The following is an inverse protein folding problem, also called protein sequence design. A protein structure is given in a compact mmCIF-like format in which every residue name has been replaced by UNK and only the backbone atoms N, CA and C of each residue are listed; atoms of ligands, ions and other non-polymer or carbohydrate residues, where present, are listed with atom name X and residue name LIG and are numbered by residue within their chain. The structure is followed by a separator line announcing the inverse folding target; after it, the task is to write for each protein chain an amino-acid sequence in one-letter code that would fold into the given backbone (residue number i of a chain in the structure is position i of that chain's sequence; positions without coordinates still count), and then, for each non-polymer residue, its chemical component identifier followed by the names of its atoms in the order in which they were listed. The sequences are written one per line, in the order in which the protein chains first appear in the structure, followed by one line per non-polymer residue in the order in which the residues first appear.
data_IF_108098539924
#
_entry.id   IF_108098539924
#
_cell.length_a   1.000
_cell.length_b   1.000
_cell.length_c   1.000
_cell.angle_alpha   90.00
_cell.angle_beta   90.00
_cell.angle_gamma   90.00
#
_symmetry.space_group_name_H-M   'P 1'
#
loop_
_entity.id
_entity.type
_entity.pdbx_description
1 polymer ?
#
# COMPACT_ATOMS: atom_id res chain seq x y z
N UNK A 1 -47.93 -0.06 45.14
CA UNK A 1 -48.82 -1.51 44.21
C UNK A 1 -49.03 -0.66 43.17
N UNK A 2 -49.06 -0.47 42.36
CA UNK A 2 -49.46 -0.14 40.55
C UNK A 2 -49.98 1.13 40.30
N UNK A 3 -49.67 1.53 38.81
CA UNK A 3 -49.13 1.49 38.09
C UNK A 3 -48.95 2.58 37.20
N UNK A 4 -47.28 2.43 36.52
CA UNK A 4 -47.38 2.34 34.90
C UNK A 4 -48.22 2.91 34.01
N UNK A 5 -47.75 4.26 33.86
CA UNK A 5 -47.88 5.20 32.67
C UNK A 5 -47.32 5.26 31.62
N UNK A 6 -47.20 4.30 30.38
CA UNK A 6 -46.17 4.51 29.15
C UNK A 6 -45.80 5.53 28.56
N UNK A 7 -44.36 5.84 28.06
CA UNK A 7 -44.25 7.04 27.04
C UNK A 7 -44.19 6.22 25.78
N UNK A 8 -45.04 7.59 24.81
CA UNK A 8 -45.06 7.15 23.79
C UNK A 8 -43.87 6.97 22.77
N UNK A 9 -43.92 6.18 21.86
CA UNK A 9 -42.34 5.88 20.80
C UNK A 9 -42.57 7.67 20.08
N UNK A 10 -40.91 7.43 19.79
CA UNK A 10 -40.29 8.61 18.76
C UNK A 10 -40.64 8.63 17.54
N UNK A 11 -41.02 9.61 16.58
CA UNK A 11 -41.46 9.14 15.61
C UNK A 11 -40.56 8.70 14.70
N UNK A 12 -40.25 8.13 14.27
CA UNK A 12 -39.63 7.21 12.92
C UNK A 12 -39.34 7.88 11.52
N UNK A 13 -37.92 8.33 11.75
CA UNK A 13 -37.30 9.44 10.08
C UNK A 13 -37.95 8.75 9.31
N UNK A 14 -38.69 9.41 8.59
CA UNK A 14 -39.53 9.78 7.44
C UNK A 14 -38.36 9.68 6.19
N UNK A 15 -38.05 8.68 5.35
CA UNK A 15 -37.60 8.38 4.23
C UNK A 15 -37.45 9.93 3.47
N UNK A 16 -36.20 10.67 3.49
CA UNK A 16 -35.97 11.03 2.82
C UNK A 16 -35.55 10.54 1.83
N UNK A 17 -36.81 10.50 0.82
CA UNK A 17 -37.07 10.14 -0.92
C UNK A 17 -36.71 11.80 -1.20
N UNK A 18 -35.86 11.83 -1.54
CA UNK A 18 -35.11 13.03 -2.54
C UNK A 18 -35.67 12.99 -3.96
N UNK A 19 -36.54 13.99 -3.83
CA UNK A 19 -36.90 14.28 -5.32
C UNK A 19 -35.77 14.84 -6.26
N UNK A 20 -35.15 14.12 -7.08
CA UNK A 20 -34.37 13.97 -7.93
C UNK A 20 -35.23 14.53 -9.38
N UNK A 21 -35.50 15.65 -9.59
CA UNK A 21 -35.96 16.59 -10.64
C UNK A 21 -34.72 16.26 -11.73
N UNK A 22 -35.68 15.50 -12.92
CA UNK A 22 -34.52 15.46 -14.25
C UNK A 22 -33.67 16.75 -14.94
N UNK A 23 -33.64 17.89 -14.23
CA UNK A 23 -33.05 19.23 -13.94
C UNK A 23 -31.15 18.82 -13.97
N UNK A 24 -31.82 18.03 -12.52
CA UNK A 24 -30.69 18.51 -11.54
C UNK A 24 -29.64 17.39 -12.02
N UNK A 25 -30.74 16.06 -12.38
CA UNK A 25 -29.48 14.95 -12.64
C UNK A 25 -29.05 15.15 -13.90
N UNK A 26 -29.04 15.94 -14.94
CA UNK A 26 -29.11 16.29 -16.05
C UNK A 26 -27.56 17.31 -15.89
N UNK A 27 -27.86 18.10 -15.02
CA UNK A 27 -26.95 19.48 -14.53
C UNK A 27 -25.79 18.68 -13.64
N UNK A 28 -26.42 17.48 -12.93
CA UNK A 28 -25.12 16.58 -12.15
C UNK A 28 -24.23 16.18 -13.20
N UNK A 29 -24.91 15.38 -14.18
CA UNK A 29 -24.31 14.56 -15.78
C UNK A 29 -23.47 15.74 -16.26
N UNK A 30 -23.49 16.79 -16.96
CA UNK A 30 -22.98 17.74 -17.13
C UNK A 30 -22.12 18.40 -16.55
N UNK A 31 -22.02 18.54 -15.16
CA UNK A 31 -21.12 19.15 -14.09
C UNK A 31 -20.05 17.96 -13.93
N UNK A 32 -20.07 16.46 -14.35
CA UNK A 32 -19.32 15.43 -13.74
C UNK A 32 -18.82 15.29 -15.75
N UNK A 33 -19.28 15.86 -16.81
CA UNK A 33 -18.90 15.46 -18.02
C UNK A 33 -17.81 16.86 -17.98
N UNK A 34 -18.10 17.91 -17.86
CA UNK A 34 -17.19 18.67 -17.56
C UNK A 34 -16.01 19.26 -16.20
N UNK A 35 -16.16 18.58 -15.18
CA UNK A 35 -15.54 19.14 -14.29
C UNK A 35 -14.87 17.78 -13.33
N UNK A 36 -15.48 16.68 -13.45
CA UNK A 36 -15.17 15.44 -12.66
C UNK A 36 -14.30 14.82 -12.36
N UNK A 37 -13.27 15.28 -13.13
CA UNK A 37 -11.50 15.28 -12.86
C UNK A 37 -10.92 16.69 -12.48
N UNK A 38 -11.45 17.73 -12.92
CA UNK A 38 -10.60 18.78 -13.07
C UNK A 38 -11.02 19.89 -11.56
N UNK A 39 -12.46 19.44 -11.23
CA UNK A 39 -12.46 19.84 -9.48
C UNK A 39 -12.43 18.62 -8.44
N UNK A 40 -12.39 17.45 -8.76
CA UNK A 40 -11.70 16.54 -7.94
C UNK A 40 -11.16 16.69 -7.20
N UNK A 41 -10.65 17.97 -6.10
CA UNK A 41 -9.86 18.46 -5.30
C UNK A 41 -10.22 18.00 -3.59
N UNK A 42 -11.22 17.83 -3.33
CA UNK A 42 -12.20 17.07 -2.67
C UNK A 42 -12.39 15.84 -1.98
N UNK A 43 -12.07 14.88 -3.17
CA UNK A 43 -12.22 13.60 -3.29
C UNK A 43 -11.37 12.89 -2.50
N UNK A 44 -11.65 11.92 -1.77
CA UNK A 44 -10.14 11.32 -0.45
C UNK A 44 -9.53 10.58 -1.56
N UNK A 45 -10.62 9.78 -2.27
CA UNK A 45 -10.36 8.34 -2.49
C UNK A 45 -9.43 8.93 -3.71
N UNK A 46 -10.06 9.90 -4.57
CA UNK A 46 -9.18 10.45 -5.73
C UNK A 46 -7.94 11.03 -4.96
N UNK A 47 -7.70 11.36 -4.59
CA UNK A 47 -6.68 12.25 -4.11
C UNK A 47 -5.51 11.34 -3.46
N UNK A 48 -6.19 10.36 -2.68
CA UNK A 48 -4.82 9.05 -2.20
C UNK A 48 -4.19 8.45 -3.23
N UNK A 49 -4.53 8.25 -4.22
CA UNK A 49 -3.79 7.51 -5.23
C UNK A 49 -2.80 8.65 -6.07
N UNK A 50 -3.01 10.02 -6.26
CA UNK A 50 -1.82 10.89 -6.23
C UNK A 50 -0.59 11.28 -5.79
N UNK A 51 0.57 11.94 -6.70
CA UNK A 51 1.11 12.60 -6.18
C UNK A 51 0.91 14.78 -5.38
N UNK A 52 0.92 14.22 -4.47
CA UNK A 52 1.28 15.67 -3.68
C UNK A 52 1.43 16.90 -4.71
N UNK A 53 2.09 16.79 -5.70
CA UNK A 53 1.78 17.63 -6.90
C UNK A 53 0.93 17.93 -7.69
N UNK A 54 0.60 16.85 -8.21
CA UNK A 54 -0.79 16.25 -8.44
C UNK A 54 -2.14 16.92 -7.74
N UNK A 55 -2.15 16.41 -6.58
CA UNK A 55 -3.16 17.59 -5.75
C UNK A 55 -2.75 18.75 -5.61
N UNK A 56 -1.67 19.48 -5.27
CA UNK A 56 -1.56 20.74 -5.69
C UNK A 56 -1.88 21.45 -6.76
N UNK A 57 -1.40 21.18 -7.79
CA UNK A 57 -1.69 21.41 -9.07
C UNK A 57 -3.14 21.63 -9.18
N UNK A 58 -4.27 20.22 -8.73
CA UNK A 58 -5.90 20.32 -9.30
C UNK A 58 -6.44 21.13 -8.81
N UNK A 59 -5.94 21.80 -6.97
CA UNK A 59 -6.56 22.32 -5.92
C UNK A 59 -6.30 23.66 -6.66
N UNK A 60 -4.78 23.95 -7.23
CA UNK A 60 -5.15 25.39 -7.80
C UNK A 60 -6.10 25.17 -9.45
N UNK A 61 -6.09 24.62 -9.98
CA UNK A 61 -6.69 23.81 -11.51
C UNK A 61 -8.55 25.23 -10.72
N UNK A 62 -8.64 24.15 -9.63
CA UNK A 62 -10.18 24.35 -9.17
C UNK A 62 -10.27 25.78 -8.65
N UNK A 63 -9.66 26.65 -8.27
CA UNK A 63 -9.46 27.77 -7.48
C UNK A 63 -9.14 28.68 -8.75
N UNK A 64 -8.49 28.71 -9.85
CA UNK A 64 -8.64 29.24 -10.94
C UNK A 64 -9.76 29.25 -11.68
N UNK A 65 -10.49 28.17 -11.88
CA UNK A 65 -11.53 28.25 -12.52
C UNK A 65 -12.87 28.85 -11.70
N UNK A 66 -13.27 28.17 -10.15
CA UNK A 66 -13.64 28.99 -9.25
C UNK A 66 -13.86 30.80 -9.38
N UNK A 67 -12.40 31.10 -9.42
CA UNK A 67 -12.16 32.56 -9.89
C UNK A 67 -12.80 33.06 -11.15
N UNK A 68 -12.52 32.75 -12.23
CA UNK A 68 -13.18 33.00 -13.43
C UNK A 68 -14.49 33.09 -13.39
N UNK A 69 -15.11 31.34 -13.33
CA UNK A 69 -16.81 31.55 -13.18
C UNK A 69 -17.45 32.49 -12.11
N UNK A 70 -16.75 33.10 -11.17
CA UNK A 70 -17.05 34.09 -11.11
C UNK A 70 -17.29 35.34 -10.90
N UNK A 71 -16.78 35.70 -11.94
CA UNK A 71 -15.96 36.61 -12.94
C UNK A 71 -17.19 36.72 -14.25
N UNK A 72 -17.36 35.53 -14.82
CA UNK A 72 -17.95 35.46 -16.10
C UNK A 72 -19.33 34.80 -15.70
N UNK A 73 -19.82 34.46 -14.34
CA UNK A 73 -21.38 34.17 -14.58
C UNK A 73 -22.27 35.59 -13.96
N UNK A 74 -21.53 36.60 -13.63
CA UNK A 74 -22.40 38.23 -12.94
C UNK A 74 -22.04 38.70 -14.83
N UNK A 75 -20.86 38.23 -15.50
CA UNK A 75 -21.09 38.80 -16.67
C UNK A 75 -22.12 38.68 -17.31
N UNK A 76 -22.12 37.20 -17.37
CA UNK A 76 -23.46 36.96 -18.32
C UNK A 76 -25.16 37.62 -18.02
N UNK A 77 -25.32 37.38 -16.19
CA UNK A 77 -26.28 37.65 -16.00
C UNK A 77 -26.38 39.85 -16.35
N UNK A 78 -25.51 40.14 -16.12
CA UNK A 78 -25.61 41.52 -16.16
C UNK A 78 -25.80 41.92 -17.76
N UNK A 79 -25.27 41.08 -18.52
CA UNK A 79 -25.26 41.39 -19.82
C UNK A 79 -26.94 41.18 -20.57
N UNK A 80 -27.14 40.26 -19.62
CA UNK A 80 -28.75 39.84 -19.90
C UNK A 80 -30.19 40.56 -19.42
N UNK A 81 -29.71 41.66 -18.23
CA UNK A 81 -30.62 42.80 -17.67
C UNK A 81 -29.96 43.72 -18.27
N UNK A 82 -29.07 43.75 -18.60
CA UNK A 82 -28.56 45.17 -18.36
C UNK A 82 -29.36 46.37 -19.54
N UNK A 83 -29.48 47.74 -19.64
CA UNK A 83 -30.48 48.30 -19.95
C UNK A 83 -30.01 48.50 -22.05
N UNK A 84 -30.62 48.43 -22.93
CA UNK A 84 -30.04 48.51 -23.92
C UNK A 84 -28.75 49.92 -24.24
N UNK A 85 -28.71 50.79 -24.14
CA UNK A 85 -28.09 52.22 -24.10
C UNK A 85 -26.31 51.60 -23.21
N UNK A 86 -26.34 50.59 -22.31
CA UNK A 86 -24.89 50.33 -21.97
C UNK A 86 -23.68 50.05 -22.55
N UNK A 87 -24.30 49.18 -23.83
CA UNK A 87 -23.42 48.58 -24.32
C UNK A 87 -23.83 49.78 -25.82
N UNK A 88 -22.61 49.95 -26.75
CA UNK A 88 -22.85 50.47 -28.58
C UNK A 88 -23.67 49.43 -29.28
N UNK A 89 -22.77 48.31 -29.19
CA UNK A 89 -23.51 47.19 -29.91
C UNK A 89 -23.55 45.81 -29.26
N UNK A 90 -25.26 45.66 -28.28
CA UNK A 90 -25.38 44.34 -27.52
C UNK A 90 -24.89 43.15 -28.09
N UNK A 91 -25.53 43.05 -29.13
CA UNK A 91 -25.00 41.53 -30.39
C UNK A 91 -23.32 41.11 -30.35
N UNK A 92 -22.54 42.69 -30.10
CA UNK A 92 -20.95 42.31 -30.23
C UNK A 92 -20.87 42.10 -28.85
N UNK A 93 -21.48 42.49 -27.70
CA UNK A 93 -20.95 42.19 -26.73
C UNK A 93 -21.14 40.76 -26.30
N UNK A 94 -22.53 40.69 -26.45
CA UNK A 94 -23.14 38.46 -26.53
C UNK A 94 -22.18 38.00 -27.51
N UNK A 95 -21.54 38.36 -28.37
CA UNK A 95 -20.74 37.52 -28.92
C UNK A 95 -19.16 37.37 -28.18
N UNK A 96 -18.84 38.48 -27.55
CA UNK A 96 -17.60 38.46 -27.05
C UNK A 96 -17.67 37.67 -25.86
N UNK A 97 -18.91 37.45 -25.09
CA UNK A 97 -19.32 37.01 -23.77
C UNK A 97 -19.16 35.62 -24.11
N UNK A 98 -20.28 35.07 -25.43
CA UNK A 98 -19.91 34.03 -26.03
C UNK A 98 -18.42 33.29 -26.45
N UNK A 99 -17.97 33.83 -26.73
CA UNK A 99 -16.26 33.60 -26.94
C UNK A 99 -15.49 33.52 -25.59
N UNK A 100 -15.61 34.39 -24.69
CA UNK A 100 -14.69 34.40 -23.86
C UNK A 100 -15.68 33.12 -22.70
N UNK A 101 -16.50 32.75 -22.77
CA UNK A 101 -17.23 31.81 -22.36
C UNK A 101 -16.59 30.30 -22.63
N UNK A 102 -16.69 30.40 -24.28
CA UNK A 102 -16.33 29.05 -24.59
C UNK A 102 -14.56 28.85 -24.84
N UNK A 103 -13.69 30.22 -24.59
CA UNK A 103 -11.90 29.57 -24.25
C UNK A 103 -12.23 29.01 -22.84
N UNK A 104 -12.93 29.32 -21.58
CA UNK A 104 -12.45 29.17 -20.12
C UNK A 104 -12.93 27.58 -20.26
N UNK A 105 -14.25 27.16 -20.94
CA UNK A 105 -14.64 26.02 -21.60
C UNK A 105 -13.38 24.99 -21.74
N UNK A 106 -12.85 25.67 -23.03
CA UNK A 106 -11.38 24.93 -23.61
C UNK A 106 -9.90 24.98 -22.74
N UNK A 107 -9.84 25.96 -21.82
CA UNK A 107 -9.04 26.16 -20.79
C UNK A 107 -9.34 24.45 -19.63
N UNK A 108 -10.32 24.54 -19.11
CA UNK A 108 -11.20 23.68 -18.58
C UNK A 108 -10.78 22.25 -19.56
N UNK A 109 -11.04 22.14 -20.60
CA UNK A 109 -11.08 20.78 -21.37
C UNK A 109 -8.89 20.45 -21.71
N UNK A 110 -8.91 21.75 -22.02
CA UNK A 110 -7.43 21.51 -22.19
C UNK A 110 -6.00 20.92 -20.85
N UNK A 111 -6.86 21.27 -19.54
CA UNK A 111 -6.31 21.06 -18.17
C UNK A 111 -6.67 19.68 -17.85
N UNK A 112 -8.06 19.35 -18.41
CA UNK A 112 -8.24 17.98 -18.09
C UNK A 112 -7.68 16.95 -18.82
N UNK A 113 -7.71 17.30 -19.80
CA UNK A 113 -6.90 16.19 -20.82
C UNK A 113 -4.99 16.19 -20.52
N UNK A 114 -4.80 17.34 -20.17
CA UNK A 114 -3.08 17.05 -19.82
C UNK A 114 -2.52 17.49 -18.76
N UNK A 115 -3.55 17.63 -17.64
CA UNK A 115 -3.39 17.57 -15.95
C UNK A 115 -2.55 18.96 -15.77
N UNK A 116 -2.33 19.98 -16.74
CA UNK A 116 -1.83 21.68 -16.79
C UNK A 116 -2.03 22.32 -17.89
N UNK A 117 -2.22 23.18 -17.98
CA UNK A 117 -1.75 24.34 -19.49
C UNK A 117 -0.56 24.22 -19.57
N UNK A 118 -0.71 24.15 -20.97
CA UNK A 118 0.28 24.24 -21.69
C UNK A 118 1.03 25.51 -22.46
N UNK A 119 1.98 25.70 -22.77
CA UNK A 119 2.39 27.31 -22.46
C UNK A 119 1.99 28.36 -23.72
N UNK A 120 1.58 27.51 -24.66
CA UNK A 120 0.91 28.25 -25.83
C UNK A 120 -0.92 28.46 -25.40
N UNK A 121 -1.30 27.56 -24.66
CA UNK A 121 -2.31 27.72 -23.94
C UNK A 121 -2.99 28.98 -23.41
N UNK A 122 -1.86 29.25 -22.36
CA UNK A 122 -1.49 30.83 -21.22
C UNK A 122 -1.26 31.73 -22.59
N UNK A 123 -0.17 31.89 -23.57
CA UNK A 123 -0.38 32.70 -24.26
C UNK A 123 -1.40 33.13 -25.07
N UNK A 124 -2.15 32.58 -25.72
CA UNK A 124 -3.18 32.68 -26.13
C UNK A 124 -4.67 33.43 -25.09
N UNK A 125 -4.52 32.53 -23.60
CA UNK A 125 -5.60 33.77 -22.68
C UNK A 125 -4.90 34.96 -22.80
N UNK A 126 -3.60 35.16 -22.37
CA UNK A 126 -2.87 36.64 -22.30
C UNK A 126 -3.23 37.37 -23.61
N UNK A 127 -3.49 37.06 -25.18
CA UNK A 127 -3.73 37.73 -26.04
C UNK A 127 -5.18 37.95 -26.58
N UNK A 128 -6.26 36.67 -25.74
CA UNK A 128 -7.61 36.72 -26.18
C UNK A 128 -7.88 37.16 -24.99
N UNK A 129 -7.53 37.94 -23.81
CA UNK A 129 -8.06 38.23 -22.66
C UNK A 129 -7.46 40.23 -23.06
N UNK A 130 -6.18 40.27 -23.56
CA UNK A 130 -5.94 41.49 -24.23
C UNK A 130 -7.18 42.01 -25.19
N UNK A 131 -7.06 41.61 -26.12
CA UNK A 131 -7.96 41.32 -27.29
C UNK A 131 -9.22 42.14 -26.40
N UNK A 132 -10.07 41.21 -26.35
CA UNK A 132 -11.05 41.36 -25.32
C UNK A 132 -11.53 42.59 -24.85
N UNK A 133 -10.42 42.89 -24.07
CA UNK A 133 -10.02 43.91 -23.12
C UNK A 133 -10.39 45.90 -23.97
N UNK A 134 -9.55 45.48 -25.47
CA UNK A 134 -9.12 46.62 -26.44
C UNK A 134 -11.01 46.70 -27.23
N UNK A 135 -11.82 45.38 -27.20
CA UNK A 135 -13.12 45.57 -28.46
C UNK A 135 -13.73 45.50 -27.57
N UNK A 136 -13.76 45.26 -26.02
CA UNK A 136 -14.67 45.70 -25.07
C UNK A 136 -14.90 46.96 -24.74
N UNK A 137 -14.32 47.59 -24.33
CA UNK A 137 -13.74 48.61 -24.22
C UNK A 137 -14.03 49.93 -25.17
N UNK A 138 -14.15 50.06 -26.42
CA UNK A 138 -14.53 50.76 -27.16
C UNK A 138 -16.05 50.19 -27.59
N UNK A 139 -16.67 49.53 -27.19
CA UNK A 139 -18.28 49.09 -27.26
C UNK A 139 -18.83 49.64 -26.12
N UNK A 140 -18.15 50.11 -24.95
CA UNK A 140 -19.33 50.86 -24.12
C UNK A 140 -19.59 52.25 -24.12
N UNK A 141 -20.82 52.07 -24.02
CA UNK A 141 -21.38 53.70 -24.18
C UNK A 141 -21.08 55.04 -23.47
N UNK A 142 -20.86 54.68 -22.02
CA UNK A 142 -20.57 56.00 -20.85
C UNK A 142 -18.79 55.46 -20.20
N UNK A 143 -18.67 56.56 -19.33
CA UNK A 143 -17.32 56.12 -18.53
C UNK A 143 -16.99 55.10 -17.62
N UNK A 144 -17.61 54.39 -18.17
CA UNK A 144 -17.84 52.64 -17.53
C UNK A 144 -16.74 51.88 -17.26
N UNK A 145 -15.11 52.48 -17.82
CA UNK A 145 -14.18 51.79 -18.47
C UNK A 145 -13.52 50.80 -16.96
N UNK A 146 -13.24 51.05 -16.30
CA UNK A 146 -12.62 50.44 -14.87
C UNK A 146 -13.81 50.54 -14.22
N UNK A 147 -15.19 50.03 -14.01
CA UNK A 147 -16.32 49.60 -13.43
C UNK A 147 -15.73 48.02 -12.64
N UNK A 148 -16.41 47.33 -11.80
CA UNK A 148 -16.79 46.09 -11.18
C UNK A 148 -17.66 46.10 -12.05
N UNK A 149 -18.17 46.12 -13.05
CA UNK A 149 -19.57 45.89 -13.94
C UNK A 149 -18.67 45.38 -14.82
N UNK A 150 -17.45 45.58 -15.26
CA UNK A 150 -16.73 46.00 -16.44
C UNK A 150 -16.01 44.27 -16.68
N UNK A 151 -16.54 43.23 -17.44
CA UNK A 151 -16.08 41.60 -17.14
C UNK A 151 -14.69 41.75 -18.19
N UNK A 152 -14.33 42.44 -19.43
CA UNK A 152 -13.09 41.85 -19.58
C UNK A 152 -11.84 42.66 -18.35
N UNK A 153 -12.01 43.76 -17.53
CA UNK A 153 -11.45 43.99 -16.40
C UNK A 153 -11.09 42.88 -15.48
N UNK A 154 -12.28 42.47 -15.25
CA UNK A 154 -11.78 41.16 -14.49
C UNK A 154 -11.44 39.80 -15.01
N UNK A 155 -11.41 39.26 -15.91
CA UNK A 155 -10.98 38.45 -16.76
C UNK A 155 -9.35 39.13 -17.06
N UNK A 156 -9.03 40.10 -16.46
CA UNK A 156 -7.76 40.41 -16.47
C UNK A 156 -6.95 39.75 -15.29
N UNK A 157 -7.49 40.45 -14.15
CA UNK A 157 -7.22 39.96 -13.36
C UNK A 157 -7.45 38.13 -12.91
N UNK A 158 -8.03 37.57 -13.90
CA UNK A 158 -8.12 36.05 -13.88
C UNK A 158 -6.51 35.69 -14.37
N UNK A 159 -6.24 36.35 -15.94
CA UNK A 159 -5.29 36.05 -16.30
C UNK A 159 -3.74 36.40 -15.48
N UNK A 160 -3.98 37.88 -14.88
CA UNK A 160 -2.66 38.09 -14.07
C UNK A 160 -2.65 36.58 -12.87
N UNK A 161 -3.59 36.02 -12.13
CA UNK A 161 -3.63 34.62 -11.71
C UNK A 161 -2.78 33.28 -12.05
N UNK A 162 -3.71 33.70 -13.69
CA UNK A 162 -3.33 32.50 -14.20
C UNK A 162 -1.80 32.16 -14.99
N UNK A 163 -1.52 33.59 -15.06
CA UNK A 163 -0.15 33.88 -15.93
C UNK A 163 1.26 33.19 -14.78
N UNK A 164 1.28 33.92 -13.65
CA UNK A 164 1.65 33.70 -12.26
C UNK A 164 1.62 32.40 -11.85
N UNK A 165 0.21 31.38 -11.84
CA UNK A 165 0.40 30.39 -11.46
C UNK A 165 1.32 29.66 -12.34
N UNK A 166 1.07 29.70 -13.86
CA UNK A 166 1.57 29.04 -14.64
C UNK A 166 3.33 28.77 -15.14
N UNK A 167 3.44 30.34 -15.21
CA UNK A 167 5.18 30.87 -15.72
C UNK A 167 6.43 30.82 -14.62
N UNK A 168 7.40 30.98 -14.78
CA UNK A 168 8.27 30.94 -13.90
C UNK A 168 8.43 33.11 -13.40
N UNK A 169 9.27 33.22 -12.46
CA UNK A 169 8.82 35.13 -12.05
C UNK A 169 8.63 35.88 -13.10
N UNK A 170 9.84 35.50 -13.67
CA UNK A 170 10.40 36.91 -15.18
C UNK A 170 9.11 36.62 -15.70
N UNK A 171 8.92 35.76 -16.47
CA UNK A 171 7.49 35.11 -17.73
C UNK A 171 6.53 35.66 -17.16
N UNK A 172 6.23 35.58 -15.60
CA UNK A 172 4.65 36.42 -15.07
C UNK A 172 5.04 37.39 -15.49
N UNK A 173 6.14 38.26 -14.49
CA UNK A 173 6.10 39.67 -14.68
C UNK A 173 5.92 40.40 -15.93
N UNK A 174 6.94 39.80 -16.69
CA UNK A 174 6.34 40.13 -18.38
C UNK A 174 4.75 39.93 -18.76
N UNK A 175 4.17 39.30 -18.36
CA UNK A 175 2.89 38.87 -18.71
C UNK A 175 2.38 39.81 -17.85
N UNK A 176 2.28 40.35 -16.55
CA UNK A 176 1.52 41.19 -15.96
C UNK A 176 1.72 42.56 -16.45
N UNK A 177 3.27 43.03 -16.91
CA UNK A 177 4.16 44.20 -17.67
C UNK A 177 3.02 44.39 -18.68
N UNK A 178 2.44 43.05 -19.92
CA UNK A 178 1.71 43.38 -21.10
C UNK A 178 0.18 43.68 -20.81
N UNK A 179 -0.47 43.19 -19.55
CA UNK A 179 -1.69 43.47 -18.84
C UNK A 179 -1.42 44.62 -18.24
N UNK A 180 -1.28 45.45 -17.81
CA UNK A 180 -1.19 46.25 -17.49
C UNK A 180 -0.93 47.97 -18.25
N UNK A 181 -0.03 47.10 -19.00
CA UNK A 181 0.08 48.09 -20.69
C UNK A 181 -0.85 48.53 -21.33
N UNK A 182 -1.86 47.26 -21.33
CA UNK A 182 -2.66 46.93 -21.97
C UNK A 182 -4.00 47.76 -21.53
N UNK A 183 -4.16 47.39 -19.96
CA UNK A 183 -4.77 48.82 -19.10
C UNK A 183 -4.74 50.21 -19.50
N UNK A 184 -3.10 50.39 -19.07
CA UNK A 184 -3.37 51.40 -19.33
C UNK A 184 -3.88 52.87 -20.55
N UNK A 185 -3.37 51.30 -21.64
CA UNK A 185 -3.90 52.46 -23.47
C UNK A 185 -4.85 52.03 -23.36
N UNK A 186 -5.95 51.04 -22.84
CA UNK A 186 -7.17 51.75 -23.00
C UNK A 186 -7.90 52.54 -22.09
N UNK A 187 -7.28 53.03 -21.01
CA UNK A 187 -7.30 54.10 -19.81
C UNK A 187 -7.45 55.65 -20.82
N UNK A 188 -6.41 55.33 -21.32
CA UNK A 188 -5.89 56.10 -22.50
C UNK A 188 -6.93 56.74 -23.55
N UNK A 189 -7.40 55.52 -24.47
CA UNK A 189 -8.08 55.90 -25.85
C UNK A 189 -9.52 55.94 -25.27
N UNK A 190 -9.93 55.89 -23.65
CA UNK A 190 -11.59 55.53 -23.91
C UNK A 190 -12.03 57.10 -23.66
N UNK A 191 -11.25 58.19 -23.53
CA UNK A 191 -11.46 59.87 -23.80
C UNK A 191 -10.66 60.99 -22.98
N UNK A 192 -9.49 60.60 -23.01
CA UNK A 192 -8.51 61.73 -22.58
C UNK A 192 -9.12 61.85 -20.73
N UNK A 193 -9.91 61.38 -20.41
CA UNK A 193 -10.57 61.93 -18.89
C UNK A 193 -10.45 61.47 -18.02
N UNK A 194 -10.15 59.80 -18.38
CA UNK A 194 -9.06 59.08 -16.97
C UNK A 194 -7.87 59.15 -16.91
N UNK A 195 -7.64 59.72 -16.03
CA UNK A 195 -6.55 60.26 -15.24
C UNK A 195 -5.76 59.16 -15.30
N UNK A 196 -4.38 58.89 -15.75
CA UNK A 196 -3.78 57.35 -15.98
C UNK A 196 -3.68 57.64 -14.79
N UNK A 197 -3.48 57.90 -13.52
CA UNK A 197 -3.41 57.61 -12.47
C UNK A 197 -4.60 57.75 -11.49
N UNK A 198 -6.19 57.73 -12.31
CA UNK A 198 -7.08 57.87 -11.24
C UNK A 198 -7.21 56.22 -10.82
N UNK A 199 -8.02 56.68 -9.32
CA UNK A 199 -8.40 55.29 -8.69
C UNK A 199 -9.05 54.36 -9.26
N UNK A 200 -9.60 54.27 -10.15
CA UNK A 200 -9.96 52.59 -10.89
C UNK A 200 -8.88 52.24 -11.40
N UNK A 201 -8.22 52.66 -12.11
CA UNK A 201 -7.04 52.23 -12.81
C UNK A 201 -6.13 51.43 -11.86
N UNK A 202 -5.86 52.78 -10.81
CA UNK A 202 -4.62 52.31 -9.17
C UNK A 202 -5.13 51.12 -9.34
N UNK A 203 -6.38 50.85 -8.93
CA UNK A 203 -7.63 49.88 -7.67
C UNK A 203 -7.15 48.28 -8.65
N UNK A 204 -7.29 48.43 -10.11
CA UNK A 204 -7.37 47.68 -10.81
C UNK A 204 -5.91 46.71 -11.25
N UNK A 205 -4.90 47.62 -11.32
CA UNK A 205 -3.72 47.33 -11.40
C UNK A 205 -2.93 46.64 -10.40
N UNK A 206 -3.57 47.10 -8.83
CA UNK A 206 -3.42 46.43 -7.78
C UNK A 206 -3.86 45.37 -7.07
N UNK A 207 -5.03 44.95 -7.95
CA UNK A 207 -5.76 43.79 -8.25
C UNK A 207 -4.92 42.79 -9.14
N UNK A 208 -4.98 43.52 -9.73
CA UNK A 208 -3.88 42.24 -11.00
C UNK A 208 -2.58 42.07 -10.25
N UNK A 209 -1.56 42.46 -9.82
CA UNK A 209 -0.46 42.03 -8.57
C UNK A 209 -0.63 41.54 -7.61
N UNK A 210 -1.97 41.74 -6.90
CA UNK A 210 -2.16 40.88 -5.44
C UNK A 210 -2.30 39.10 -5.99
N UNK A 211 -3.89 39.40 -7.54
CA UNK A 211 -3.76 38.29 -7.71
C UNK A 211 -3.02 37.46 -8.18
N UNK A 212 -1.65 37.93 -8.93
CA UNK A 212 -0.64 37.49 -9.61
C UNK A 212 0.27 36.94 -8.38
N UNK A 213 0.63 37.80 -7.16
CA UNK A 213 1.00 37.42 -6.10
C UNK A 213 0.99 36.30 -5.14
N UNK A 214 -0.62 36.16 -4.79
CA UNK A 214 -1.14 35.37 -4.44
C UNK A 214 -0.95 33.87 -5.07
N UNK A 215 -1.47 34.40 -6.48
CA UNK A 215 -1.95 32.70 -7.07
C UNK A 215 -0.15 31.71 -7.45
N UNK A 216 1.06 33.03 -7.48
CA UNK A 216 2.20 32.35 -7.33
C UNK A 216 2.46 31.92 -5.90
N UNK A 217 2.16 32.62 -4.74
CA UNK A 217 2.92 31.93 -3.69
C UNK A 217 1.48 30.89 -3.59
N UNK A 218 0.37 30.75 -3.43
CA UNK A 218 -0.22 29.38 -3.32
C UNK A 218 0.41 28.25 -3.84
N UNK A 219 0.48 28.48 -5.54
CA UNK A 219 1.42 27.20 -6.10
C UNK A 219 2.64 27.18 -5.66
N UNK A 220 3.75 28.13 -5.00
CA UNK A 220 4.52 27.49 -4.80
C UNK A 220 4.58 26.83 -3.19
N UNK A 221 4.08 27.67 -2.58
CA UNK A 221 3.56 26.99 -1.19
C UNK A 221 3.07 25.55 -1.08
N UNK A 222 1.94 25.17 -1.75
CA UNK A 222 1.24 24.05 -2.24
C UNK A 222 2.26 22.62 -2.64
N UNK A 223 2.61 23.04 -3.99
CA UNK A 223 3.43 22.39 -4.55
C UNK A 223 5.25 21.97 -3.75
N UNK A 224 5.79 23.15 -2.84
CA UNK A 224 6.33 22.74 -1.71
C UNK A 224 6.19 21.65 -0.59
N UNK A 225 5.39 22.37 -0.02
CA UNK A 225 4.80 21.36 1.25
C UNK A 225 4.63 19.94 0.59
N UNK A 226 3.71 19.99 -0.88
CA UNK A 226 3.59 18.27 -1.03
C UNK A 226 5.00 17.75 -1.06
N UNK A 227 5.58 17.83 -1.53
CA UNK A 227 7.52 17.49 -1.44
C UNK A 227 8.29 17.21 -0.35
N UNK A 228 7.76 18.30 0.49
CA UNK A 228 8.32 18.01 1.94
C UNK A 228 7.59 16.77 3.14
N UNK A 229 6.31 16.80 2.49
CA UNK A 229 5.60 15.46 3.12
C UNK A 229 5.79 14.46 2.75
N UNK A 230 6.27 14.61 1.15
CA UNK A 230 6.56 12.98 0.47
C UNK A 230 7.82 12.57 1.27
N UNK A 231 8.88 13.44 1.14
CA UNK A 231 9.64 13.10 1.43
C UNK A 231 9.97 12.42 3.21
N UNK A 232 8.84 12.87 3.79
CA UNK A 232 8.98 12.55 5.35
C UNK A 232 8.36 11.60 5.50
N UNK A 233 7.46 11.18 4.64
CA UNK A 233 6.77 9.93 4.82
C UNK A 233 7.65 8.30 3.99
N UNK A 234 8.28 9.04 3.33
CA UNK A 234 9.23 8.05 2.82
C UNK A 234 10.32 7.42 3.61
N UNK A 235 10.88 9.10 4.10
CA UNK A 235 11.61 8.32 5.66
C UNK A 235 11.42 7.08 5.97
N UNK A 236 10.03 8.12 7.25
CA UNK A 236 9.33 7.19 8.23
C UNK A 236 9.31 5.86 7.71
N UNK A 237 8.46 5.23 6.55
CA UNK A 237 8.20 4.19 6.11
C UNK A 237 9.63 3.21 5.87
N UNK A 238 11.35 4.38 5.68
CA UNK A 238 11.83 3.21 5.80
C UNK A 238 12.39 3.00 6.92
N UNK A 239 12.25 3.70 7.92
CA UNK A 239 12.57 3.63 9.12
C UNK A 239 11.78 2.76 9.67
N UNK A 240 10.37 2.54 9.45
CA UNK A 240 9.79 1.26 10.19
C UNK A 240 10.29 -0.19 9.33
N UNK A 241 10.26 -0.26 8.15
CA UNK A 241 11.06 -0.72 7.38
C UNK A 241 12.38 -1.40 8.26
N UNK A 242 12.56 -0.53 8.45
CA UNK A 242 14.30 -1.32 9.04
C UNK A 242 13.99 -1.76 10.32
N UNK A 243 13.51 -1.00 11.25
CA UNK A 243 12.95 -1.45 12.65
C UNK A 243 12.33 -2.52 12.42
N UNK A 244 11.30 -3.28 11.61
CA UNK A 244 10.56 -4.38 11.74
C UNK A 244 11.80 -5.17 10.93
N UNK A 245 12.66 -5.13 10.05
CA UNK A 245 13.90 -6.02 9.93
C UNK A 245 14.88 -6.36 11.01
N UNK A 246 15.07 -5.56 12.17
CA UNK A 246 16.24 -5.66 12.73
C UNK A 246 15.40 -6.53 13.96
N UNK A 247 14.07 -5.88 13.83
CA UNK A 247 13.52 -6.81 15.41
C UNK A 247 12.65 -8.27 14.84
N UNK A 248 13.01 -8.39 14.07
CA UNK A 248 12.80 -10.15 13.01
C UNK A 248 13.83 -10.76 13.11
N UNK A 249 15.12 -10.30 12.74
CA UNK A 249 16.40 -10.45 13.13
C UNK A 249 17.01 -10.89 14.40
N UNK A 250 16.37 -10.08 15.50
CA UNK A 250 16.64 -10.12 16.82
C UNK A 250 15.53 -11.09 17.71
N UNK A 251 14.18 -11.26 17.36
CA UNK A 251 13.52 -12.32 17.20
C UNK A 251 14.40 -13.85 17.12
N UNK A 252 14.39 -13.79 15.89
CA UNK A 252 15.38 -14.82 15.57
C UNK A 252 16.30 -15.41 16.45
N UNK A 253 17.64 -14.25 16.75
CA UNK A 253 18.90 -14.77 17.49
C UNK A 253 18.15 -15.05 18.72
N UNK A 254 16.76 -14.82 19.61
CA UNK A 254 16.51 -14.89 20.65
C UNK A 254 15.86 -16.60 20.66
N UNK A 255 15.38 -16.60 19.57
CA UNK A 255 15.01 -18.31 19.65
C UNK A 255 15.77 -18.97 19.01
N UNK A 256 17.14 -18.65 18.56
CA UNK A 256 18.58 -19.52 18.27
C UNK A 256 18.66 -19.25 19.97
N UNK A 257 19.07 -18.65 20.72
CA UNK A 257 19.36 -18.67 21.95
C UNK A 257 19.08 -19.52 22.99
N UNK A 258 17.71 -19.48 22.92
CA UNK A 258 16.43 -20.34 23.89
C UNK A 258 17.11 -22.22 23.24
N UNK A 259 17.29 -22.17 21.74
CA UNK A 259 17.43 -23.51 21.63
C UNK A 259 18.94 -24.34 21.97
N UNK A 260 20.06 -23.40 21.94
CA UNK A 260 21.19 -23.27 22.37
C UNK A 260 21.06 -23.18 23.89
N UNK A 261 19.96 -22.91 24.75
CA UNK A 261 20.06 -23.05 26.46
C UNK A 261 19.29 -24.09 26.63
N UNK A 262 18.40 -24.57 25.87
CA UNK A 262 17.73 -25.73 26.19
C UNK A 262 18.30 -27.10 25.81
N UNK A 263 19.23 -27.24 25.11
CA UNK A 263 19.84 -28.16 24.25
C UNK A 263 21.21 -28.36 24.94
N UNK A 264 22.10 -27.10 24.45
CA UNK A 264 23.30 -27.75 24.86
C UNK A 264 23.95 -27.17 26.39
N UNK A 265 23.25 -26.27 27.24
CA UNK A 265 23.77 -25.77 28.44
C UNK A 265 22.86 -26.50 29.54
N UNK A 266 21.78 -26.51 29.30
CA UNK A 266 21.20 -27.86 30.00
C UNK A 266 21.93 -29.19 30.36
N UNK A 267 22.63 -29.83 28.94
CA UNK A 267 23.45 -31.26 29.36
C UNK A 267 24.88 -30.97 30.10
N UNK A 268 25.61 -29.61 29.54
CA UNK A 268 26.74 -29.54 30.07
C UNK A 268 26.36 -28.69 31.69
N UNK A 269 25.46 -28.09 31.97
CA UNK A 269 25.27 -27.67 33.46
C UNK A 269 24.75 -29.22 34.71
N UNK A 270 23.96 -30.42 33.96
CA UNK A 270 23.92 -31.14 34.79
C UNK A 270 25.01 -32.40 34.34
N UNK A 271 25.92 -32.03 33.61
CA UNK A 271 26.95 -32.72 33.96
C UNK A 271 27.77 -32.07 34.88
N UNK A 272 28.14 -30.41 35.26
CA UNK A 272 29.18 -29.96 35.58
C UNK A 272 28.78 -30.25 37.46
N UNK A 273 27.07 -30.15 37.39
CA UNK A 273 26.95 -30.46 38.63
C UNK A 273 26.91 -32.03 39.72
N UNK A 274 27.28 -32.71 38.52
CA UNK A 274 27.95 -34.35 39.12
C UNK A 274 26.65 -34.93 38.73
N UNK A 275 25.34 -34.46 38.25
CA UNK A 275 24.22 -35.11 37.84
C UNK A 275 24.30 -36.22 36.99
N UNK A 276 25.13 -36.26 35.97
CA UNK A 276 25.37 -37.18 34.96
C UNK A 276 26.38 -37.45 35.04
N UNK A 277 27.10 -38.85 35.22
CA UNK A 277 28.97 -39.11 34.87
C UNK A 277 28.90 -38.84 33.09
N UNK A 278 29.79 -38.08 32.78
CA UNK A 278 30.60 -37.94 31.58
C UNK A 278 30.98 -38.90 31.11
N UNK A 279 31.57 -40.03 31.69
CA UNK A 279 32.00 -41.45 31.54
C UNK A 279 30.71 -42.37 31.16
N UNK A 280 29.66 -42.27 31.32
CA UNK A 280 28.70 -43.27 30.91
C UNK A 280 28.41 -42.91 29.14
N UNK A 281 28.18 -43.71 28.70
CA UNK A 281 28.35 -44.48 27.17
C UNK A 281 26.88 -43.67 26.60
N UNK A 282 25.72 -43.32 27.71
CA UNK A 282 24.59 -42.85 27.25
C UNK A 282 24.92 -40.67 27.78
N UNK A 283 26.02 -40.19 28.34
CA UNK A 283 26.01 -38.98 27.98
C UNK A 283 27.06 -38.78 27.28
N UNK A 284 27.76 -39.56 26.54
CA UNK A 284 28.69 -39.41 25.65
C UNK A 284 28.07 -39.24 24.49
N UNK A 285 26.96 -40.47 23.88
CA UNK A 285 25.98 -40.53 23.23
C UNK A 285 25.45 -38.57 23.03
N UNK A 286 24.73 -38.73 23.92
CA UNK A 286 23.84 -36.95 24.21
C UNK A 286 24.50 -36.01 23.36
N UNK A 287 26.10 -35.57 24.02
CA UNK A 287 27.07 -34.66 23.79
C UNK A 287 27.03 -34.98 22.15
N UNK A 288 27.66 -35.87 21.55
CA UNK A 288 27.91 -36.07 20.11
C UNK A 288 26.73 -35.99 19.28
N UNK A 289 25.81 -36.35 19.74
CA UNK A 289 24.24 -35.65 19.06
C UNK A 289 23.76 -34.39 19.08
N UNK A 290 24.60 -33.71 20.47
CA UNK A 290 23.77 -32.19 20.61
C UNK A 290 25.38 -31.41 19.27
N UNK A 291 26.11 -31.86 19.55
CA UNK A 291 27.57 -31.63 18.75
C UNK A 291 27.49 -31.78 17.24
N UNK A 292 26.51 -32.63 16.72
CA UNK A 292 26.76 -32.55 15.77
C UNK A 292 25.37 -32.00 14.98
N UNK A 293 24.38 -31.55 15.75
CA UNK A 293 22.99 -30.55 15.26
C UNK A 293 23.57 -29.12 15.59
N UNK A 294 24.46 -28.74 16.71
CA UNK A 294 25.56 -27.42 16.29
C UNK A 294 26.38 -27.55 15.09
N UNK A 295 26.58 -28.72 14.68
CA UNK A 295 27.49 -28.40 13.52
C UNK A 295 26.73 -28.17 12.42
N UNK A 296 25.88 -28.47 12.46
CA UNK A 296 24.56 -28.51 11.21
C UNK A 296 23.96 -27.26 10.80
N UNK A 297 23.67 -26.69 12.45
CA UNK A 297 23.31 -25.43 12.48
C UNK A 297 24.11 -24.32 12.24
N UNK A 298 25.36 -24.58 12.09
CA UNK A 298 26.54 -23.81 11.81
C UNK A 298 27.26 -23.81 10.62
N UNK A 299 27.03 -24.90 9.61
CA UNK A 299 27.11 -25.26 8.21
C UNK A 299 26.28 -25.34 7.51
N UNK A 300 24.83 -25.05 7.62
CA UNK A 300 23.84 -24.74 7.05
C UNK A 300 23.64 -23.29 6.01
N UNK A 301 23.96 -23.07 5.87
CA UNK A 301 23.61 -21.53 4.82
C UNK A 301 22.09 -21.84 4.65
N UNK A 302 20.92 -21.01 4.66
CA UNK A 302 19.58 -21.39 4.30
C UNK A 302 19.36 -21.41 2.63
N UNK A 303 20.46 -21.40 1.79
CA UNK A 303 20.33 -21.08 -0.20
C UNK A 303 20.55 -22.37 -0.30
N UNK A 304 20.69 -23.56 0.02
CA UNK A 304 21.57 -24.75 -0.61
C UNK A 304 20.80 -25.68 -0.80
N UNK A 305 19.48 -25.19 -1.74
CA UNK A 305 18.55 -25.87 -2.36
C UNK A 305 19.10 -27.24 -3.38
N UNK A 306 19.82 -28.34 -2.52
CA UNK A 306 20.34 -29.39 -3.20
C UNK A 306 19.28 -30.24 -3.28
N UNK A 307 19.11 -30.40 -4.80
CA UNK A 307 18.21 -31.55 -5.40
C UNK A 307 17.66 -32.61 -4.35
N UNK A 308 16.04 -31.63 -3.79
CA UNK A 308 15.39 -32.94 -2.35
C UNK A 308 15.37 -34.57 -2.83
N UNK A 309 15.55 -34.85 -4.13
CA UNK A 309 15.02 -36.35 -4.39
C UNK A 309 16.36 -37.11 -3.49
N UNK A 310 17.62 -36.28 -3.69
CA UNK A 310 18.59 -36.88 -2.86
C UNK A 310 18.53 -36.86 -1.45
N UNK A 311 18.16 -35.80 -1.04
CA UNK A 311 17.81 -35.01 0.93
C UNK A 311 17.91 -36.33 1.86
N UNK A 312 16.43 -36.73 1.53
CA UNK A 312 15.79 -37.49 2.35
C UNK A 312 16.43 -39.17 2.46
N UNK A 313 16.86 -39.60 0.75
CA UNK A 313 17.53 -40.84 1.24
C UNK A 313 18.62 -40.74 1.52
N UNK A 314 19.83 -39.28 1.21
CA UNK A 314 20.80 -39.56 2.61
C UNK A 314 20.76 -39.44 3.83
N UNK A 315 19.66 -39.11 4.20
CA UNK A 315 19.53 -38.65 6.09
C UNK A 315 19.11 -40.06 6.04
N UNK A 316 17.80 -40.53 5.72
CA UNK A 316 17.50 -42.34 5.77
C UNK A 316 18.70 -43.10 5.78
N UNK A 317 19.73 -43.11 4.79
CA UNK A 317 20.97 -44.04 4.69
C UNK A 317 22.00 -43.51 6.02
N UNK A 318 21.76 -42.24 5.95
CA UNK A 318 22.85 -41.52 7.42
C UNK A 318 22.58 -42.48 8.55
N UNK A 319 20.85 -42.29 8.44
CA UNK A 319 20.45 -42.80 9.90
C UNK A 319 20.63 -44.65 10.12
N UNK A 320 20.76 -45.29 9.18
CA UNK A 320 20.33 -46.41 9.11
C UNK A 320 22.10 -46.92 9.26
N UNK A 321 22.93 -46.06 8.94
CA UNK A 321 24.29 -46.61 8.89
C UNK A 321 24.52 -46.52 10.08
N UNK A 322 24.18 -45.09 11.07
CA UNK A 322 24.40 -44.86 12.30
C UNK A 322 23.68 -46.20 13.46
N UNK A 323 22.65 -46.56 12.83
CA UNK A 323 21.81 -47.81 13.60
C UNK A 323 22.33 -48.95 13.44
N UNK A 324 22.83 -49.66 12.52
CA UNK A 324 23.53 -50.45 11.98
C UNK A 324 25.15 -51.04 12.66
N UNK A 325 25.68 -49.54 12.89
CA UNK A 325 26.67 -49.74 13.47
C UNK A 325 26.58 -49.73 15.05
N UNK A 326 25.43 -49.58 16.05
CA UNK A 326 24.94 -50.01 16.85
C UNK A 326 24.59 -51.57 17.09
N UNK A 327 24.08 -52.41 16.14
CA UNK A 327 23.80 -53.78 15.99
C UNK A 327 22.93 -54.39 15.78
N UNK A 328 21.92 -53.31 15.28
CA UNK A 328 20.51 -53.62 15.00
C UNK A 328 20.34 -53.49 13.31
N UNK A 329 20.03 -54.42 13.13
CA UNK A 329 19.94 -55.02 11.52
C UNK A 329 18.21 -54.33 10.91
N UNK A 330 18.58 -53.89 10.14
CA UNK A 330 17.57 -53.10 9.42
C UNK A 330 17.16 -53.32 7.81
N UNK A 331 15.44 -54.05 7.78
CA UNK A 331 15.64 -54.62 6.90
C UNK A 331 15.05 -53.18 6.11
N UNK A 332 15.54 -52.65 4.45
CA UNK A 332 14.97 -51.25 4.29
C UNK A 332 14.13 -52.31 2.85
N UNK A 333 13.07 -51.34 2.89
CA UNK A 333 12.09 -51.60 1.67
C UNK A 333 11.33 -50.35 1.06
N UNK A 334 11.85 -49.51 -0.02
CA UNK A 334 11.21 -48.31 -0.82
C UNK A 334 10.12 -48.87 -1.83
N UNK A 335 9.03 -48.24 -1.95
CA UNK A 335 8.82 -48.15 -3.12
C UNK A 335 7.99 -46.96 -3.50
N UNK A 336 8.49 -46.34 -4.32
CA UNK A 336 7.97 -45.48 -5.24
C UNK A 336 8.32 -44.04 -4.50
N UNK A 337 9.31 -43.30 -3.87
CA UNK A 337 9.64 -42.20 -2.92
C UNK A 337 9.03 -41.06 -3.71
N UNK A 338 8.81 -39.70 -3.37
CA UNK A 338 8.24 -38.49 -4.13
C UNK A 338 9.53 -38.05 -4.38
N UNK A 339 9.56 -37.24 -5.59
CA UNK A 339 10.48 -36.40 -6.07
C UNK A 339 11.10 -35.19 -5.55
N UNK A 340 9.78 -34.70 -4.61
CA UNK A 340 10.12 -33.63 -4.26
C UNK A 340 9.11 -33.72 -2.53
N UNK A 341 9.89 -33.24 -1.49
CA UNK A 341 9.24 -32.90 -0.30
C UNK A 341 10.12 -31.76 0.31
N UNK A 342 9.08 -30.75 0.67
CA UNK A 342 9.72 -29.77 1.26
C UNK A 342 11.01 -29.84 2.39
N UNK A 343 11.77 -29.05 2.38
CA UNK A 343 13.16 -29.12 3.68
C UNK A 343 12.74 -29.42 5.19
N UNK A 344 11.49 -28.92 5.54
CA UNK A 344 11.47 -28.74 6.47
C UNK A 344 10.62 -30.32 7.26
N UNK A 345 9.81 -30.61 5.98
CA UNK A 345 9.49 -32.00 6.28
C UNK A 345 10.22 -32.94 6.49
N UNK A 346 11.34 -32.72 5.75
CA UNK A 346 12.32 -34.43 5.34
C UNK A 346 12.99 -34.34 6.57
N UNK A 347 13.62 -33.38 7.28
CA UNK A 347 14.34 -32.94 8.58
C UNK A 347 13.76 -33.69 9.55
N UNK A 348 12.10 -33.37 9.66
CA UNK A 348 11.51 -33.26 11.01
C UNK A 348 11.24 -34.99 10.84
N UNK A 349 10.71 -35.72 9.39
CA UNK A 349 10.91 -37.07 9.15
C UNK A 349 11.79 -37.87 9.45
N UNK A 350 12.73 -37.32 9.19
CA UNK A 350 14.12 -38.16 9.64
C UNK A 350 14.48 -38.22 11.48
N UNK A 351 14.19 -37.92 11.65
CA UNK A 351 14.16 -37.14 12.99
C UNK A 351 13.55 -38.36 13.58
N UNK A 352 12.60 -38.45 13.59
CA UNK A 352 11.57 -39.46 14.12
C UNK A 352 11.65 -40.73 13.98
N UNK A 353 11.65 -40.95 12.09
CA UNK A 353 12.19 -42.42 12.14
C UNK A 353 13.55 -42.53 12.75
N UNK A 354 14.70 -41.69 13.58
CA UNK A 354 15.76 -42.29 14.07
C UNK A 354 15.05 -42.35 15.49
N UNK A 355 14.09 -41.55 16.00
CA UNK A 355 13.54 -41.93 17.66
C UNK A 355 13.31 -43.19 17.49
N UNK A 356 12.60 -43.59 16.61
CA UNK A 356 11.50 -44.51 16.58
C UNK A 356 12.66 -46.30 16.43
N UNK A 357 13.63 -45.96 15.27
CA UNK A 357 14.80 -46.88 15.18
C UNK A 357 15.58 -47.09 16.99
N UNK A 358 15.66 -45.93 17.31
CA UNK A 358 16.73 -45.59 18.84
C UNK A 358 15.64 -46.49 19.81
N UNK A 359 13.84 -46.34 19.74
CA UNK A 359 13.43 -46.98 20.96
C UNK A 359 13.34 -48.72 20.53
N UNK A 360 13.48 -48.94 19.12
CA UNK A 360 13.31 -50.25 18.81
C UNK A 360 14.60 -50.96 19.66
N UNK A 361 16.01 -50.57 19.28
CA UNK A 361 17.59 -50.46 19.68
C UNK A 361 17.20 -51.27 21.56
N UNK A 362 16.98 -50.08 22.22
CA UNK A 362 16.77 -49.37 23.42
C UNK A 362 16.06 -50.40 23.90
N UNK A 363 14.67 -51.02 23.58
CA UNK A 363 13.32 -51.43 24.55
C UNK A 363 12.94 -52.67 23.58
N UNK A 364 12.96 -53.28 22.48
CA UNK A 364 12.24 -54.13 21.77
C UNK A 364 13.23 -55.59 22.22
N UNK A 365 14.39 -55.12 22.60
CA UNK A 365 15.05 -56.82 22.35
C UNK A 365 15.06 -57.32 21.36
N UNK A 366 14.49 -57.12 20.53
CA UNK A 366 14.82 -57.49 19.53
C UNK A 366 16.44 -56.96 18.40
N UNK A 367 17.13 -57.65 17.81
CA UNK A 367 18.36 -57.24 17.06
C UNK A 367 17.62 -57.08 15.32
N UNK A 368 16.66 -57.04 15.35
CA UNK A 368 16.23 -57.00 13.78
C UNK A 368 15.07 -55.81 13.62
N UNK A 369 14.73 -55.16 12.45
CA UNK A 369 14.06 -54.38 12.41
C UNK A 369 13.37 -53.88 10.71
N UNK A 370 12.20 -53.78 10.21
CA UNK A 370 12.31 -53.31 9.56
C UNK A 370 11.06 -52.25 8.90
N UNK A 371 12.05 -51.56 7.71
CA UNK A 371 11.67 -49.95 7.40
C UNK A 371 11.16 -49.75 6.05
N UNK A 372 9.71 -49.47 6.32
CA UNK A 372 9.38 -49.69 4.64
C UNK A 372 8.79 -48.32 4.86
N UNK A 373 9.14 -47.28 3.68
CA UNK A 373 8.52 -46.46 3.13
C UNK A 373 7.84 -46.66 2.12
N UNK A 374 6.86 -46.09 1.47
CA UNK A 374 6.10 -45.80 0.35
C UNK A 374 5.20 -44.34 0.36
N UNK A 375 4.72 -44.12 -0.99
CA UNK A 375 4.03 -43.12 -1.22
C UNK A 375 2.84 -43.29 -1.96
N UNK A 376 1.83 -42.39 -1.54
CA UNK A 376 0.82 -42.88 -1.99
C UNK A 376 0.40 -41.25 -3.19
N UNK A 377 -0.99 -41.05 -3.70
CA UNK A 377 -1.10 -40.24 -4.46
C UNK A 377 -0.62 -38.41 -4.15
N UNK A 378 -0.78 -38.46 -2.88
CA UNK A 378 -0.66 -37.26 -1.67
C UNK A 378 0.06 -37.60 -0.50
N UNK A 379 0.36 -38.36 -0.17
CA UNK A 379 1.00 -38.97 1.09
C UNK A 379 2.66 -39.48 0.98
N UNK A 380 3.73 -39.37 1.98
CA UNK A 380 4.39 -40.04 2.04
C UNK A 380 4.56 -40.81 3.48
N UNK A 381 4.39 -42.05 3.48
CA UNK A 381 4.42 -42.64 4.50
C UNK A 381 5.51 -43.76 5.26
N UNK A 382 6.19 -43.64 6.20
CA UNK A 382 7.33 -44.35 6.61
C UNK A 382 7.09 -45.36 7.83
N UNK A 383 6.99 -46.48 7.52
CA UNK A 383 6.52 -47.71 8.59
C UNK A 383 7.94 -48.62 9.29
N UNK A 384 7.89 -48.33 10.24
CA UNK A 384 9.14 -49.19 11.42
C UNK A 384 8.14 -50.23 12.27
N UNK A 385 8.63 -51.63 12.00
CA UNK A 385 8.37 -52.34 12.95
C UNK A 385 9.67 -53.84 13.29
N UNK A 386 9.34 -53.99 14.61
CA UNK A 386 10.25 -54.53 15.29
C UNK A 386 8.97 -56.11 15.55
N UNK A 387 9.86 -56.83 16.03
CA UNK A 387 9.17 -57.98 16.28
C UNK A 387 9.54 -58.40 18.11
N UNK A 388 9.87 -57.77 18.85
CA UNK A 388 10.67 -57.89 19.59
C UNK A 388 9.07 -58.18 20.73
N UNK A 389 9.36 -57.40 22.15
CA UNK A 389 9.12 -57.79 23.60
C UNK A 389 7.43 -56.75 23.57
N UNK A 390 7.07 -55.61 22.45
CA UNK A 390 5.82 -55.28 22.44
C UNK A 390 5.81 -54.50 24.02
N UNK A 391 4.75 -53.94 23.70
CA UNK A 391 4.37 -53.38 25.06
C UNK A 391 2.56 -53.07 24.86
N UNK A 392 1.82 -52.67 26.14
CA UNK A 392 0.57 -52.42 26.55
C UNK A 392 0.53 -51.00 25.78
N UNK A 393 -0.20 -50.52 24.90
CA UNK A 393 -0.30 -49.14 24.70
C UNK A 393 -1.34 -48.00 25.41
N UNK A 394 -2.14 -49.32 26.22
CA UNK A 394 -3.28 -48.83 27.05
C UNK A 394 -2.75 -48.13 28.51
N UNK A 395 -1.77 -49.05 29.13
CA UNK A 395 -1.59 -49.13 30.29
C UNK A 395 0.09 -48.43 30.42
N UNK A 396 0.68 -48.53 29.52
CA UNK A 396 2.34 -47.67 29.13
C UNK A 396 2.04 -46.17 29.31
N UNK A 397 2.50 -45.44 29.87
CA UNK A 397 2.82 -44.21 29.79
C UNK A 397 3.95 -43.79 28.48
N UNK A 398 3.14 -42.98 27.54
CA UNK A 398 4.26 -42.68 26.43
C UNK A 398 5.23 -42.04 27.33
N UNK A 399 6.51 -42.56 26.41
CA UNK A 399 7.78 -41.98 27.33
C UNK A 399 8.52 -40.35 26.25
N UNK A 400 8.83 -39.69 26.93
CA UNK A 400 9.68 -38.57 26.24
C UNK A 400 9.75 -39.03 24.83
N UNK A 401 10.83 -39.66 24.66
CA UNK A 401 11.18 -39.58 23.31
C UNK A 401 9.78 -39.88 21.61
N UNK A 402 8.39 -40.41 22.20
CA UNK A 402 7.34 -40.84 21.81
C UNK A 402 6.87 -39.65 21.80
N UNK A 403 6.18 -39.04 22.95
CA UNK A 403 5.74 -37.51 22.86
C UNK A 403 6.02 -36.22 22.14
N UNK A 404 7.55 -35.71 22.40
CA UNK A 404 7.79 -34.91 22.11
C UNK A 404 8.89 -34.91 20.72
N UNK A 405 9.75 -35.95 20.22
CA UNK A 405 10.47 -36.22 19.19
C UNK A 405 10.04 -36.96 18.68
N UNK A 406 8.63 -37.67 18.23
CA UNK A 406 7.62 -38.37 17.29
C UNK A 406 6.76 -37.62 17.04
N UNK A 407 5.49 -37.34 17.86
CA UNK A 407 4.43 -37.23 17.80
C UNK A 407 4.16 -35.43 17.62
N UNK A 408 4.73 -34.55 18.54
CA UNK A 408 4.87 -33.42 18.29
C UNK A 408 5.67 -33.17 17.21
N UNK A 409 6.91 -33.37 17.00
CA UNK A 409 7.72 -33.08 15.60
C UNK A 409 6.74 -32.95 14.66
N UNK A 410 6.11 -34.67 14.23
CA UNK A 410 5.24 -34.77 13.39
C UNK A 410 3.88 -33.87 13.26
N UNK A 411 3.01 -33.67 14.05
CA UNK A 411 2.20 -32.53 14.59
C UNK A 411 2.89 -31.59 13.75
N UNK A 412 3.84 -30.86 14.25
CA UNK A 412 4.48 -29.65 13.64
C UNK A 412 4.69 -29.37 12.27
N UNK A 413 4.70 -30.47 11.19
CA UNK A 413 4.92 -30.63 10.43
C UNK A 413 3.74 -30.64 9.77
N UNK A 414 2.22 -31.09 10.05
CA UNK A 414 0.79 -31.44 9.52
C UNK A 414 0.86 -32.77 9.01
N UNK A 415 1.89 -33.44 9.81
CA UNK A 415 1.76 -34.67 9.90
C UNK A 415 0.95 -35.82 10.59
N UNK A 416 0.72 -37.05 10.68
CA UNK A 416 0.22 -37.85 11.31
C UNK A 416 1.41 -39.19 12.07
N UNK A 417 1.14 -39.69 13.29
CA UNK A 417 1.65 -40.59 13.88
C UNK A 417 0.82 -41.64 14.48
N UNK A 418 1.14 -42.71 14.21
CA UNK A 418 0.27 -44.15 14.60
C UNK A 418 1.15 -44.70 14.91
N UNK A 419 1.33 -45.42 16.39
CA UNK A 419 1.66 -46.16 17.29
C UNK A 419 0.87 -47.53 17.78
N UNK A 420 1.27 -48.73 16.89
CA UNK A 420 0.67 -50.27 17.29
C UNK A 420 1.39 -51.11 18.16
N UNK A 421 1.35 -51.69 19.55
CA UNK A 421 2.04 -52.55 19.98
C UNK A 421 1.24 -53.12 21.06
N UNK A 422 1.61 -54.60 21.41
CA UNK A 422 1.21 -55.19 21.92
C UNK A 422 2.17 -56.42 22.68
N UNK A 423 2.20 -56.70 24.27
CA UNK A 423 2.91 -57.55 24.68
C UNK A 423 3.33 -58.84 23.85
N UNK A 424 4.21 -59.18 23.34
CA UNK A 424 4.61 -59.97 22.81
C UNK A 424 4.99 -59.89 21.09
N UNK A 425 3.92 -59.22 20.63
CA UNK A 425 3.74 -59.06 19.02
C UNK A 425 4.27 -58.26 18.44
N UNK A 426 5.46 -57.39 19.46
CA UNK A 426 6.42 -56.35 18.80
C UNK A 426 5.41 -54.96 19.05
N UNK A 427 6.42 -54.40 17.81
CA UNK A 427 6.12 -52.53 17.88
C UNK A 427 6.01 -52.11 16.32
N UNK A 428 4.83 -51.49 15.84
CA UNK A 428 4.83 -50.73 14.67
C UNK A 428 4.51 -49.42 14.98
N UNK A 429 5.36 -48.58 14.32
CA UNK A 429 5.46 -46.94 14.35
C UNK A 429 5.19 -46.32 12.67
N UNK A 430 4.03 -45.84 12.74
CA UNK A 430 3.78 -45.20 11.31
C UNK A 430 3.81 -43.84 11.22
N UNK A 431 4.59 -43.26 10.17
CA UNK A 431 4.50 -41.86 10.53
C UNK A 431 4.08 -41.53 8.80
N UNK A 432 3.26 -40.25 8.65
CA UNK A 432 2.20 -40.40 7.70
C UNK A 432 2.62 -38.74 7.47
N UNK A 433 3.08 -38.37 6.37
CA UNK A 433 3.12 -36.73 6.08
C UNK A 433 2.34 -36.43 4.70
N UNK A 434 1.88 -34.83 4.50
CA UNK A 434 1.26 -34.61 3.07
C UNK A 434 2.59 -34.42 2.10
N UNK A 435 2.15 -34.56 1.04
CA UNK A 435 3.29 -33.92 -0.21
C UNK A 435 2.72 -32.81 -0.51
N UNK A 436 1.07 -32.13 -0.39
CA UNK A 436 0.10 -31.44 -1.35
C UNK A 436 0.59 -29.94 0.08
N UNK A 437 1.04 -28.78 -0.71
CA UNK A 437 0.97 -27.49 0.33
C UNK A 437 -0.14 -27.05 0.98
#
# INVERSE_FOLDING_TARGET
MQSAEAAPPAPQSRDTAVLTTPFTARLRVAWHILFGNVLSWNDPQYLATRSSTDRALRFILALLFIQRASYLLPAIATAATAPPSTYQDTALNTVLLVLATGWNIALILIARRRGWFPRWAIWTDLALVTALLFISSRNIADAGVFSDSNWPVTLALAASALTAAAFRPWLAATCLAIIAASLLAVAQLHDNQVALLSQPTLSVLNGCLWYAVAAHFVRRYLSGQGLILEKIQAEQLHAETQRAASAARAAERQTQYRHLHNTVLTTLTAIARGGLDHKTTEVQRRCAAEAAYLRNLITNDPETDIATESRLQNLMSATLADIEALGLEVHVKQHSLPERIPGNRCDTLSEAVREALNNVLKHSGTTEAWLTAFTDETRLTVRIVDRGRGFDTATTPRGYGITHAIEANMHEIGGTTLIDSSPGDGTIVELTVSLQE
#
